data_IF_290826918992
#
_entry.id   IF_290826918992
#
_cell.length_a   1.000
_cell.length_b   1.000
_cell.length_c   1.000
_cell.angle_alpha   90.00
_cell.angle_beta   90.00
_cell.angle_gamma   90.00
#
_symmetry.space_group_name_H-M   'P 1'
#
loop_
_entity.id
_entity.type
_entity.pdbx_description
1 polymer ?
#
# COMPACT_ATOMS: atom_id res chain seq x y z
N UNK A 1 -14.15 7.77 -11.18
CA UNK A 1 -14.46 6.19 -11.28
C UNK A 1 -15.00 6.25 -9.67
N UNK A 2 -15.84 4.90 -10.36
CA UNK A 2 -16.35 4.38 -9.43
C UNK A 2 -15.88 2.64 -8.53
N UNK A 3 -15.40 2.84 -7.50
CA UNK A 3 -14.54 2.03 -6.79
C UNK A 3 -15.72 0.88 -6.48
N UNK A 4 -15.62 0.06 -6.78
CA UNK A 4 -17.10 -1.19 -6.16
C UNK A 4 -16.72 -1.22 -4.12
N UNK A 5 -17.94 -1.50 -3.70
CA UNK A 5 -17.92 -1.46 -2.36
C UNK A 5 -16.50 -2.44 -1.61
N UNK A 6 -15.40 -2.29 -0.82
CA UNK A 6 -14.46 -3.23 -0.38
C UNK A 6 -13.20 -3.45 -1.47
N UNK A 7 -12.80 -2.79 -2.50
CA UNK A 7 -12.09 -3.07 -3.32
C UNK A 7 -11.21 -1.62 -3.44
N UNK A 8 -10.05 -1.30 -3.35
CA UNK A 8 -8.88 -0.58 -3.63
C UNK A 8 -7.94 -1.15 -4.49
N UNK A 9 -7.32 0.32 -4.50
CA UNK A 9 -6.04 0.02 -6.11
C UNK A 9 -4.72 0.65 -5.26
N UNK A 10 -4.22 -0.40 -5.98
CA UNK A 10 -2.68 -0.73 -5.14
C UNK A 10 -1.94 -0.16 -6.01
N UNK A 11 -0.61 0.50 -6.13
CA UNK A 11 0.59 0.37 -6.71
C UNK A 11 1.92 -0.79 -5.86
N UNK A 12 2.15 -0.84 -4.96
CA UNK A 12 2.63 -1.72 -4.32
C UNK A 12 2.42 -1.81 -2.41
N UNK A 13 3.17 -3.26 -2.05
CA UNK A 13 3.16 -3.42 -0.70
C UNK A 13 4.87 -4.17 -0.51
N UNK A 14 5.51 -3.37 0.49
CA UNK A 14 7.15 -4.11 0.84
C UNK A 14 7.26 -3.67 1.92
N UNK A 15 8.37 -4.66 2.62
CA UNK A 15 8.94 -4.42 4.44
C UNK A 15 10.07 -3.22 3.93
N UNK A 16 10.21 -1.64 4.44
CA UNK A 16 10.74 -1.16 4.40
C UNK A 16 11.13 -0.01 5.91
N UNK A 17 12.22 1.00 6.12
CA UNK A 17 12.38 1.00 7.06
C UNK A 17 11.84 2.62 6.87
N UNK A 18 11.03 3.35 8.00
CA UNK A 18 10.62 4.75 7.77
C UNK A 18 11.47 5.09 7.63
N UNK A 19 11.46 6.70 7.01
CA UNK A 19 12.27 7.74 6.06
C UNK A 19 12.02 8.49 6.99
N UNK A 20 10.60 8.92 7.48
CA UNK A 20 10.26 10.10 7.94
C UNK A 20 9.22 10.24 8.74
N UNK A 21 9.23 11.47 9.92
CA UNK A 21 8.19 11.31 10.96
C UNK A 21 8.59 11.09 12.21
N UNK A 22 7.66 10.72 13.13
CA UNK A 22 7.87 10.24 14.00
C UNK A 22 8.77 8.72 14.24
N UNK A 23 8.18 8.14 13.21
CA UNK A 23 8.49 6.45 13.68
C UNK A 23 10.03 6.40 12.76
N UNK A 24 10.73 7.57 12.02
CA UNK A 24 11.85 7.18 11.53
C UNK A 24 12.96 6.34 12.26
N UNK A 25 13.30 4.84 11.51
CA UNK A 25 14.39 3.82 11.40
C UNK A 25 13.77 2.71 12.10
N UNK A 26 12.04 2.68 12.55
CA UNK A 26 11.48 1.80 12.71
C UNK A 26 11.13 1.12 11.63
N UNK A 27 11.14 -0.69 11.27
CA UNK A 27 10.78 -1.30 9.90
C UNK A 27 8.97 -1.35 9.70
N UNK A 28 8.73 -1.04 8.73
CA UNK A 28 6.98 -0.26 8.58
C UNK A 28 6.61 -1.56 7.33
N UNK A 29 5.58 -2.05 7.50
CA UNK A 29 5.19 -2.98 5.79
C UNK A 29 4.57 -1.45 4.87
N UNK A 30 5.00 -1.26 4.13
CA UNK A 30 3.90 -0.05 3.39
C UNK A 30 3.24 -0.80 2.68
N UNK A 31 1.88 -0.19 2.59
CA UNK A 31 0.93 -0.60 1.88
C UNK A 31 0.88 0.86 1.15
N UNK A 32 1.09 0.78 -0.40
CA UNK A 32 0.98 1.75 -1.32
C UNK A 32 -0.13 2.24 -2.17
N UNK A 33 -1.49 2.99 -2.24
CA UNK A 33 -2.54 3.30 -2.85
C UNK A 33 -1.87 3.62 -4.31
N UNK A 34 -3.03 3.64 -5.29
CA UNK A 34 -2.92 4.35 -6.53
C UNK A 34 -4.11 5.05 -6.58
N UNK A 35 -3.43 6.27 -7.87
CA UNK A 35 -5.00 7.15 -7.34
C UNK A 35 -4.57 8.56 -6.16
N UNK A 36 -4.59 9.84 -7.63
CA UNK A 36 -4.54 10.91 -5.82
C UNK A 36 -5.34 11.92 -6.44
N UNK A 37 -6.16 13.00 -5.86
CA UNK A 37 -6.82 14.13 -6.55
C UNK A 37 -5.75 15.38 -6.35
N UNK A 38 -5.05 15.54 -6.07
CA UNK A 38 -3.41 16.02 -6.29
C UNK A 38 -2.53 16.15 -7.50
N UNK A 39 -2.46 17.35 -7.60
CA UNK A 39 -1.67 17.43 -8.77
C UNK A 39 -0.10 18.18 -8.30
N UNK A 40 0.12 18.06 -7.28
CA UNK A 40 1.32 18.71 -6.46
C UNK A 40 2.77 18.70 -7.53
N UNK A 41 3.28 19.92 -8.12
CA UNK A 41 3.87 20.08 -8.74
C UNK A 41 5.78 19.76 -8.10
N UNK A 42 5.88 19.30 -6.92
CA UNK A 42 6.75 18.98 -6.24
C UNK A 42 6.61 17.71 -5.60
N UNK A 43 5.90 16.51 -6.51
CA UNK A 43 5.39 15.40 -5.74
C UNK A 43 6.79 14.60 -6.00
N UNK A 44 7.40 13.76 -5.42
CA UNK A 44 8.72 12.73 -5.40
C UNK A 44 7.99 11.04 -5.78
N UNK A 45 6.85 11.02 -5.99
CA UNK A 45 5.65 9.75 -6.15
C UNK A 45 5.09 9.89 -7.71
N UNK A 46 5.27 10.51 -8.46
CA UNK A 46 3.96 11.11 -9.39
C UNK A 46 3.55 9.48 -10.55
N UNK A 47 3.86 8.66 -9.86
CA UNK A 47 4.04 7.49 -10.77
C UNK A 47 2.58 6.83 -9.98
N UNK A 48 1.94 7.13 -8.79
CA UNK A 48 1.01 6.63 -7.84
C UNK A 48 -0.25 7.67 -7.84
N UNK A 49 0.16 8.61 -9.31
CA UNK A 49 -1.54 9.32 -9.42
C UNK A 49 -2.51 9.08 -9.95
N UNK A 50 -1.95 7.95 -10.73
CA UNK A 50 -3.16 7.26 -11.62
C UNK A 50 -3.07 5.73 -11.22
N UNK A 51 -4.24 5.02 -10.86
CA UNK A 51 -4.54 3.56 -10.89
C UNK A 51 -4.02 2.50 -12.20
N UNK A 52 -3.73 1.92 -11.79
CA UNK A 52 -3.35 0.66 -12.39
C UNK A 52 -3.66 -0.37 -12.72
N UNK A 53 -3.67 -1.30 -13.72
CA UNK A 53 -4.64 -2.60 -13.88
C UNK A 53 -4.29 -3.82 -13.07
N UNK A 54 -2.56 -3.43 -12.63
CA UNK A 54 -1.82 -4.60 -11.54
C UNK A 54 -1.34 -3.60 -10.32
N UNK A 55 -0.56 -4.08 -9.36
CA UNK A 55 -0.06 -4.08 -8.13
C UNK A 55 0.99 -4.94 -8.16
N UNK A 56 1.74 -4.61 -7.20
CA UNK A 56 3.54 -5.24 -6.79
C UNK A 56 3.16 -6.06 -5.44
N UNK A 57 3.58 -7.13 -4.83
CA UNK A 57 3.61 -7.61 -3.67
C UNK A 57 4.87 -7.95 -3.76
N UNK A 58 6.01 -7.86 -2.56
CA UNK A 58 7.52 -8.09 -1.86
C UNK A 58 6.35 -9.73 -2.00
N UNK A 59 7.82 -10.36 -1.86
CA UNK A 59 7.60 -12.12 -1.51
C UNK A 59 7.93 -12.53 -0.20
N UNK A 60 9.57 -11.60 -0.36
CA UNK A 60 10.30 -11.94 0.94
C UNK A 60 10.60 -10.62 1.44
N UNK A 61 10.28 -10.03 2.81
CA UNK A 61 10.78 -9.22 3.37
C UNK A 61 11.65 -8.46 3.42
N UNK A 62 12.02 -7.32 2.53
CA UNK A 62 13.35 -6.52 2.19
C UNK A 62 14.09 -6.84 1.20
N UNK A 63 13.34 -8.23 0.54
CA UNK A 63 14.81 -8.40 -0.55
C UNK A 63 14.33 -7.68 -1.67
N UNK A 64 13.01 -6.77 -2.02
CA UNK A 64 12.49 -6.76 -3.14
C UNK A 64 12.32 -7.40 -4.67
N UNK A 65 11.86 -9.05 -3.87
CA UNK A 65 11.55 -9.52 -5.39
C UNK A 65 9.97 -9.72 -5.22
N UNK A 66 9.81 -8.61 -5.97
CA UNK A 66 7.76 -8.06 -6.27
C UNK A 66 7.69 -9.14 -7.07
N UNK A 67 6.45 -9.49 -6.98
CA UNK A 67 5.65 -10.40 -7.87
C UNK A 67 4.31 -9.06 -8.52
N UNK A 68 3.99 -9.26 -9.61
CA UNK A 68 2.75 -8.58 -10.17
C UNK A 68 1.42 -8.88 -9.86
N UNK A 69 0.49 -8.39 -9.59
CA UNK A 69 -0.83 -8.76 -9.17
C UNK A 69 -1.84 -7.99 -9.98
N UNK A 70 -2.50 -8.53 -9.88
CA UNK A 70 -4.16 -8.04 -10.54
C UNK A 70 -5.00 -6.91 -9.38
N UNK A 71 -5.55 -5.53 -10.09
CA UNK A 71 -6.26 -4.68 -9.63
C UNK A 71 -7.43 -4.43 -10.57
N UNK A 72 -8.82 -4.30 -9.43
CA UNK A 72 -8.82 -3.99 -8.25
C UNK A 72 -8.21 -5.03 -7.13
N UNK A 73 -8.11 -4.49 -5.77
CA UNK A 73 -7.46 -5.81 -4.70
C UNK A 73 -8.93 -5.21 -3.42
N UNK A 74 -9.14 -6.84 -3.19
CA UNK A 74 -10.11 -6.87 -2.02
C UNK A 74 -9.31 -6.74 -0.72
N UNK A 75 -10.00 -6.68 0.31
CA UNK A 75 -9.19 -6.29 2.08
C UNK A 75 -8.84 -7.59 2.17
N UNK A 76 -9.97 -8.92 1.93
CA UNK A 76 -9.21 -10.18 2.06
C UNK A 76 -8.02 -10.30 1.19
N UNK A 77 -7.41 -9.86 0.25
CA UNK A 77 -6.15 -10.51 -0.96
C UNK A 77 -5.10 -9.52 -0.04
N UNK A 78 -5.67 -8.32 0.71
CA UNK A 78 -4.78 -7.29 0.99
C UNK A 78 -4.11 -8.05 2.42
N UNK A 79 -5.33 -8.02 3.30
CA UNK A 79 -5.23 -8.89 4.59
C UNK A 79 -3.77 -10.09 4.55
N UNK A 80 -4.25 -11.51 3.57
CA UNK A 80 -3.56 -12.47 3.48
C UNK A 80 -1.72 -12.09 2.59
N UNK A 81 -1.76 -10.73 1.79
CA UNK A 81 -0.10 -10.58 1.72
C UNK A 81 0.26 -9.97 2.66
N UNK A 82 -0.66 -9.29 3.52
CA UNK A 82 0.01 -8.34 4.85
C UNK A 82 0.21 -9.48 5.95
N UNK A 83 -0.27 -10.68 6.26
CA UNK A 83 -0.26 -12.02 6.63
C UNK A 83 1.14 -12.54 6.56
N UNK A 84 0.94 -12.99 5.32
CA UNK A 84 2.08 -13.33 4.78
C UNK A 84 3.38 -12.87 4.79
N UNK A 85 3.72 -11.41 4.70
CA UNK A 85 4.74 -10.58 4.86
C UNK A 85 5.46 -10.27 6.49
N UNK A 86 4.07 -10.04 7.30
CA UNK A 86 4.19 -9.64 8.97
C UNK A 86 4.73 -10.90 9.59
N UNK A 87 5.79 -10.86 10.17
CA UNK A 87 7.01 -11.76 10.63
C UNK A 87 6.78 -10.84 12.22
N UNK A 88 6.68 -11.87 13.18
CA UNK A 88 6.94 -11.75 14.41
C UNK A 88 8.06 -11.01 15.15
N UNK A 89 7.79 -10.22 15.58
CA UNK A 89 9.13 -8.90 16.03
C UNK A 89 10.05 -8.59 14.74
N UNK A 90 9.62 -8.73 13.89
CA UNK A 90 9.82 -7.59 12.07
C UNK A 90 9.73 -6.50 12.14
N UNK A 91 8.28 -6.39 11.90
CA UNK A 91 7.92 -5.30 11.74
C UNK A 91 7.43 -4.75 12.63
N UNK A 92 7.54 -3.38 12.86
CA UNK A 92 6.90 -2.26 14.09
C UNK A 92 5.45 -2.18 13.81
N UNK A 93 4.87 -1.78 12.17
CA UNK A 93 3.24 -1.46 11.44
C UNK A 93 3.52 -1.07 10.56
N UNK A 94 2.42 -1.23 10.17
CA UNK A 94 1.95 -0.65 8.78
C UNK A 94 1.78 0.86 8.64
N UNK A 95 2.80 0.99 7.68
CA UNK A 95 2.18 2.19 6.98
C UNK A 95 1.49 2.64 5.80
N UNK A 96 0.21 3.63 5.80
CA UNK A 96 -0.82 3.70 4.62
C UNK A 96 -0.05 4.45 4.05
N UNK A 97 -0.11 4.97 2.77
CA UNK A 97 0.78 5.77 1.88
C UNK A 97 0.30 6.07 0.76
N UNK A 98 0.80 6.65 -0.44
CA UNK A 98 0.36 6.79 -1.64
C UNK A 98 -0.70 6.50 -2.44
N UNK A 99 -1.49 7.00 -3.79
CA UNK A 99 -1.00 8.22 -3.94
C UNK A 99 -1.90 9.17 -3.13
N UNK A 100 -3.11 9.49 -2.97
CA UNK A 100 -4.60 9.87 -1.72
C UNK A 100 -4.98 8.38 -0.98
N UNK A 101 -4.34 7.98 0.17
CA UNK A 101 -4.83 6.59 0.62
C UNK A 101 -6.67 6.87 1.27
N UNK A 102 -6.69 8.33 1.21
CA UNK A 102 -8.20 8.38 1.70
C UNK A 102 -9.31 8.72 0.63
N UNK A 103 -8.92 8.80 -0.71
CA UNK A 103 -9.78 8.14 -1.72
C UNK A 103 -10.70 7.05 -1.91
N UNK A 104 -9.87 5.98 -0.91
CA UNK A 104 -10.16 4.43 -0.71
C UNK A 104 -11.00 4.30 0.81
N UNK A 105 -11.81 4.95 0.66
CA UNK A 105 -12.32 5.10 2.69
C UNK A 105 -13.13 3.54 2.79
N UNK A 106 -13.82 3.27 1.57
CA UNK A 106 -14.63 1.91 1.78
C UNK A 106 -13.92 0.75 1.54
N UNK A 107 -12.80 0.89 1.06
CA UNK A 107 -11.84 -0.23 1.22
C UNK A 107 -11.05 -0.19 2.51
N UNK A 108 -10.46 0.91 3.23
CA UNK A 108 -10.03 1.24 4.55
C UNK A 108 -11.13 1.04 5.30
N UNK A 109 -12.49 0.90 5.11
CA UNK A 109 -13.36 0.79 6.42
C UNK A 109 -13.46 -0.78 6.35
N UNK A 110 -13.46 -1.15 5.32
CA UNK A 110 -13.23 -3.17 5.16
C UNK A 110 -12.25 -3.66 5.96
N UNK A 111 -11.24 -3.17 5.54
CA UNK A 111 -9.85 -3.71 5.78
C UNK A 111 -9.81 -3.19 7.60
N UNK A 112 -9.60 -2.00 7.99
CA UNK A 112 -9.07 -1.29 8.97
C UNK A 112 -10.12 -2.04 10.28
N UNK A 113 -9.90 -2.00 11.60
CA UNK A 113 -10.82 -2.28 12.69
C UNK A 113 -11.62 -1.32 13.07
#
# INVERSE_FOLDING_TARGET
MQIPPAQGWLVEIFSAIQGEGPLVGERQLFVRTGGCDLSCSWCDSPHTHQVTGNWQAEQTPGSRDFLALHNPVTAAELLAWLERLARPHLHHSISLTGGEPLLHTEFLRAWLP
#
